data_IF_762273326298
#
_entry.id   IF_762273326298
#
_cell.length_a   1.000
_cell.length_b   1.000
_cell.length_c   1.000
_cell.angle_alpha   90.00
_cell.angle_beta   90.00
_cell.angle_gamma   90.00
#
_symmetry.space_group_name_H-M   'P 1'
#
loop_
_entity.id
_entity.type
_entity.pdbx_description
1 polymer ?
#
# COMPACT_ATOMS: atom_id res chain seq x y z
N UNK A 1 -12.53 18.35 -18.60
CA UNK A 1 -12.01 16.74 -18.18
C UNK A 1 -11.60 16.47 -17.08
N UNK A 2 -12.52 16.01 -16.51
CA UNK A 2 -12.38 15.52 -15.10
C UNK A 2 -12.24 13.89 -15.53
N UNK A 3 -12.15 13.45 -16.67
CA UNK A 3 -12.60 12.21 -17.51
C UNK A 3 -10.92 12.09 -17.67
N UNK A 4 -10.14 12.80 -17.83
CA UNK A 4 -8.56 12.89 -17.48
C UNK A 4 -7.49 12.22 -16.83
N UNK A 5 -8.44 12.61 -15.34
CA UNK A 5 -8.14 11.96 -14.39
C UNK A 5 -8.74 10.28 -13.77
N UNK A 6 -8.10 9.40 -13.33
CA UNK A 6 -9.39 8.44 -13.28
C UNK A 6 -10.06 8.67 -12.34
N UNK A 7 -10.10 9.38 -11.34
CA UNK A 7 -10.82 9.88 -9.93
C UNK A 7 -11.17 10.84 -10.44
N UNK A 8 -10.97 11.68 -11.15
CA UNK A 8 -11.98 13.01 -11.48
C UNK A 8 -10.99 14.03 -10.71
N UNK A 9 -12.38 14.74 -10.36
CA UNK A 9 -12.05 15.45 -8.74
C UNK A 9 -12.74 14.93 -7.64
N UNK A 10 -11.98 14.25 -7.56
CA UNK A 10 -12.40 13.47 -6.30
C UNK A 10 -11.26 13.65 -5.10
N UNK A 11 -11.30 13.34 -3.73
CA UNK A 11 -10.98 13.51 -2.65
C UNK A 11 -10.13 12.27 -2.36
N UNK A 12 -8.45 12.41 -2.37
CA UNK A 12 -8.37 11.12 -2.35
C UNK A 12 -7.15 11.22 -0.93
N UNK A 13 -7.16 10.01 -0.46
CA UNK A 13 -6.44 10.23 0.89
C UNK A 13 -5.15 9.13 1.13
N UNK A 14 -3.80 8.98 1.90
CA UNK A 14 -3.32 7.94 2.12
C UNK A 14 -3.70 7.53 2.92
N UNK A 15 -3.59 6.28 2.81
CA UNK A 15 -4.30 5.06 3.71
C UNK A 15 -3.11 3.99 4.12
N UNK A 16 -3.11 4.05 5.98
CA UNK A 16 -2.46 3.20 6.47
C UNK A 16 -2.98 2.44 7.45
N UNK A 17 -3.81 1.77 7.91
CA UNK A 17 -4.46 1.36 8.66
C UNK A 17 -3.92 0.40 10.17
N UNK A 18 -2.84 0.47 10.62
CA UNK A 18 -2.17 -0.15 11.58
C UNK A 18 -2.11 0.78 12.99
N UNK A 19 -2.61 -0.12 13.84
CA UNK A 19 -2.80 0.44 15.40
C UNK A 19 -1.45 0.42 16.18
N UNK A 20 -1.54 0.80 17.49
CA UNK A 20 -0.70 0.81 18.67
C UNK A 20 0.32 -1.00 18.17
N UNK A 21 1.34 -1.14 18.31
CA UNK A 21 2.15 -2.78 18.27
C UNK A 21 1.64 -3.48 16.60
N UNK A 22 1.23 -2.94 15.99
CA UNK A 22 1.36 -3.27 14.28
C UNK A 22 1.94 -2.40 13.63
N UNK A 23 2.66 -3.30 12.48
CA UNK A 23 3.23 -2.64 11.69
C UNK A 23 3.82 -3.41 10.21
N UNK A 24 4.09 -3.14 9.54
CA UNK A 24 4.66 -4.01 8.22
C UNK A 24 5.96 -4.80 8.43
N UNK A 25 6.76 -4.54 8.82
CA UNK A 25 8.31 -5.22 9.20
C UNK A 25 7.97 -5.87 10.22
N UNK A 26 6.76 -5.67 11.11
CA UNK A 26 6.72 -6.63 12.66
C UNK A 26 5.59 -7.94 11.67
N UNK A 27 5.01 -7.45 10.55
CA UNK A 27 3.71 -8.45 9.80
C UNK A 27 2.99 -8.53 10.93
N UNK A 28 2.49 -7.78 11.45
CA UNK A 28 1.10 -7.53 12.47
C UNK A 28 0.45 -6.34 11.91
N UNK A 29 -0.42 -7.17 11.26
CA UNK A 29 -1.34 -6.42 10.62
C UNK A 29 -2.38 -5.64 10.94
N UNK A 30 -3.79 -4.89 10.24
CA UNK A 30 -5.10 -4.80 10.70
C UNK A 30 -5.82 -5.49 10.41
N UNK A 31 -6.80 -6.04 11.08
CA UNK A 31 -8.10 -6.50 10.97
C UNK A 31 -8.87 -6.42 9.79
N UNK A 32 -9.74 -7.18 8.94
CA UNK A 32 -10.77 -6.78 7.99
C UNK A 32 -11.59 -5.53 8.92
N UNK A 33 -11.86 -6.55 10.26
CA UNK A 33 -12.98 -5.44 11.54
C UNK A 33 -12.90 -3.99 11.82
N UNK A 34 -11.19 -3.72 11.98
CA UNK A 34 -10.58 -2.68 11.82
C UNK A 34 -10.41 -1.78 10.59
N UNK A 35 -10.43 -2.39 9.22
CA UNK A 35 -10.21 -1.57 8.21
C UNK A 35 -11.67 -1.12 8.39
N UNK A 36 -12.62 -1.99 8.18
CA UNK A 36 -13.79 -1.34 8.14
C UNK A 36 -14.19 -0.62 8.83
N UNK A 37 -14.20 -0.54 10.50
CA UNK A 37 -14.06 0.77 11.06
C UNK A 37 -13.77 1.87 10.35
N UNK A 38 -12.37 2.19 10.27
CA UNK A 38 -11.46 3.28 9.34
C UNK A 38 -12.67 3.67 8.41
N UNK A 39 -12.66 2.97 7.37
CA UNK A 39 -14.00 2.99 6.32
C UNK A 39 -15.01 3.74 6.17
N UNK A 40 -15.51 3.17 7.87
CA UNK A 40 -17.20 4.20 8.16
C UNK A 40 -17.08 5.18 8.31
N UNK A 41 -15.83 5.97 8.54
CA UNK A 41 -15.37 7.11 9.00
C UNK A 41 -14.91 7.83 8.10
N UNK A 42 -14.39 7.26 6.74
CA UNK A 42 -13.60 8.11 5.74
C UNK A 42 -14.95 8.41 4.40
N UNK A 43 -15.35 7.30 4.81
CA UNK A 43 -16.76 7.10 3.60
C UNK A 43 -17.38 8.42 3.21
N UNK A 44 -17.60 9.34 3.95
CA UNK A 44 -18.21 10.30 3.53
C UNK A 44 -17.59 12.21 2.82
N UNK A 45 -16.24 11.07 3.47
CA UNK A 45 -15.43 12.79 2.78
C UNK A 45 -14.34 12.50 1.56
N UNK A 46 -13.95 10.87 1.52
CA UNK A 46 -13.05 10.50 0.97
C UNK A 46 -13.61 9.31 0.18
N UNK A 47 -13.03 9.53 -1.58
CA UNK A 47 -13.34 9.00 -2.74
C UNK A 47 -12.58 7.90 -3.17
N UNK A 48 -11.11 8.14 -2.44
CA UNK A 48 -10.06 7.27 -3.29
C UNK A 48 -9.25 7.24 -2.08
N UNK A 49 -7.99 6.04 -2.02
CA UNK A 49 -7.18 5.69 -1.23
C UNK A 49 -6.14 5.19 -1.97
N UNK A 50 -4.95 5.77 -1.33
CA UNK A 50 -3.35 5.57 -1.83
C UNK A 50 -2.86 4.32 -0.58
N UNK A 51 -2.63 3.44 -1.36
CA UNK A 51 -1.79 2.52 -0.43
C UNK A 51 -0.48 2.24 -0.88
N UNK A 52 0.15 1.65 0.08
CA UNK A 52 1.98 1.99 0.50
C UNK A 52 2.35 0.25 -0.38
N UNK A 53 1.94 -0.39 -0.28
CA UNK A 53 2.56 -1.56 -0.29
C UNK A 53 1.68 -2.86 -1.02
N UNK A 54 1.94 -3.99 -1.45
CA UNK A 54 0.67 -4.57 -2.05
C UNK A 54 0.98 -6.24 -1.10
N UNK A 55 0.88 -5.81 -0.08
CA UNK A 55 1.13 -6.50 1.26
C UNK A 55 -0.32 -7.07 2.15
N UNK A 56 -0.16 -7.66 2.65
CA UNK A 56 -1.61 -8.38 3.80
C UNK A 56 -2.88 -7.47 3.91
N UNK A 57 -1.98 -6.25 4.24
CA UNK A 57 -3.27 -5.18 4.67
C UNK A 57 -3.43 -4.67 3.41
N UNK A 58 -2.95 -4.48 2.46
CA UNK A 58 -3.37 -3.86 1.20
C UNK A 58 -4.82 -4.89 0.38
N UNK A 59 -4.30 -6.68 0.61
CA UNK A 59 -5.48 -7.94 0.17
C UNK A 59 -6.46 -7.76 1.01
N UNK A 60 -6.41 -7.25 2.56
CA UNK A 60 -7.61 -6.91 3.23
C UNK A 60 -7.96 -5.79 3.10
N UNK A 61 -7.47 -4.71 2.47
CA UNK A 61 -8.41 -3.65 2.27
C UNK A 61 -9.50 -3.47 1.20
N UNK A 62 -8.66 -4.36 -0.07
CA UNK A 62 -9.61 -4.61 -0.91
C UNK A 62 -10.54 -5.77 -0.68
N UNK A 63 -10.50 -6.51 0.25
CA UNK A 63 -11.24 -7.74 0.73
C UNK A 63 -12.25 -7.01 1.26
N UNK A 64 -12.17 -5.86 1.98
CA UNK A 64 -13.13 -5.20 2.87
C UNK A 64 -14.06 -4.27 2.05
N UNK A 65 -13.66 -3.48 1.09
CA UNK A 65 -13.76 -2.97 -0.31
C UNK A 65 -14.83 -3.47 -0.68
N UNK A 66 -14.81 -4.94 -1.11
CA UNK A 66 -15.53 -5.84 -2.31
C UNK A 66 -16.32 -6.59 -1.16
N UNK A 67 -16.39 -7.24 -0.39
CA UNK A 67 -17.45 -7.58 0.69
C UNK A 67 -18.26 -6.83 1.48
N UNK A 68 -17.91 -5.52 2.27
CA UNK A 68 -19.06 -4.32 1.94
C UNK A 68 -19.45 -3.68 1.50
N UNK A 69 -18.86 -3.39 0.42
CA UNK A 69 -19.27 -2.59 -0.65
C UNK A 69 -19.37 -1.09 -0.62
N UNK A 70 -18.06 -0.34 0.31
CA UNK A 70 -17.32 0.57 0.08
C UNK A 70 -16.93 0.74 -1.35
N UNK A 71 -17.65 2.60 -1.45
CA UNK A 71 -17.03 3.24 -2.75
C UNK A 71 -16.08 3.67 -2.91
N UNK A 72 -14.86 2.84 -2.49
CA UNK A 72 -13.45 3.85 -2.62
C UNK A 72 -13.06 3.40 -3.98
N UNK A 73 -11.84 4.29 -4.52
CA UNK A 73 -11.01 3.77 -6.07
C UNK A 73 -10.08 3.69 -5.15
N UNK A 74 -8.95 3.09 -5.60
CA UNK A 74 -7.79 2.41 -4.83
C UNK A 74 -6.47 2.86 -5.82
N UNK A 75 -5.50 3.39 -5.35
CA UNK A 75 -4.12 3.40 -6.00
C UNK A 75 -3.30 2.69 -5.31
N UNK A 76 -3.29 1.64 -6.17
CA UNK A 76 -1.85 0.33 -5.55
C UNK A 76 -0.49 1.30 -5.73
N UNK A 77 0.45 1.12 -4.29
CA UNK A 77 1.53 1.31 -4.30
C UNK A 77 2.19 0.21 -4.12
N UNK A 78 3.02 -0.39 -5.11
CA UNK A 78 4.68 -1.11 -5.17
C UNK A 78 5.44 -1.06 -4.35
N UNK A 79 5.70 -0.97 -3.08
CA UNK A 79 6.76 -0.56 -2.17
C UNK A 79 8.64 -1.84 -2.79
N UNK A 80 9.41 -0.91 -3.20
CA UNK A 80 10.54 -1.00 -3.58
C UNK A 80 11.56 -1.40 -2.89
N UNK A 81 12.26 -1.90 -2.20
CA UNK A 81 13.50 -1.60 -1.46
C UNK A 81 14.57 -1.78 -2.88
N UNK A 82 15.72 -1.03 -2.01
CA UNK A 82 16.76 -0.63 -2.56
C UNK A 82 18.08 -1.77 -3.47
N UNK A 83 18.25 -1.33 -4.76
CA UNK A 83 18.71 -2.27 -5.58
C UNK A 83 20.49 -2.00 -5.61
N UNK A 84 20.19 -0.38 -5.65
CA UNK A 84 22.02 -0.44 -5.78
C UNK A 84 22.14 0.68 -4.34
N UNK A 85 23.46 0.47 -4.00
CA UNK A 85 23.95 1.28 -2.98
C UNK A 85 24.07 2.67 -3.47
N UNK A 86 23.53 3.81 -2.60
CA UNK A 86 24.10 4.90 -2.53
C UNK A 86 24.12 5.68 -1.54
N UNK A 87 25.90 5.70 -1.64
CA UNK A 87 26.69 6.07 -0.07
C UNK A 87 26.20 7.47 0.15
N UNK A 88 25.62 8.36 -0.91
CA UNK A 88 24.96 9.85 -0.86
C UNK A 88 24.09 9.99 -0.32
N UNK A 89 23.22 9.08 0.26
CA UNK A 89 22.01 8.87 0.55
C UNK A 89 22.01 8.96 2.44
N UNK A 90 21.38 10.33 2.84
CA UNK A 90 21.30 10.85 4.03
C UNK A 90 21.03 9.52 5.15
N UNK A 91 19.97 8.76 4.77
CA UNK A 91 19.03 7.88 5.54
C UNK A 91 19.42 6.13 5.28
N UNK A 92 20.61 6.01 5.34
CA UNK A 92 21.28 4.95 4.57
C UNK A 92 21.15 4.15 3.57
N UNK A 93 22.60 4.21 2.58
CA UNK A 93 22.40 4.27 1.28
C UNK A 93 23.43 2.88 1.48
N UNK A 94 24.06 2.23 1.71
CA UNK A 94 24.98 1.11 1.76
C UNK A 94 24.82 0.18 2.27
N UNK A 95 24.51 -0.66 1.19
CA UNK A 95 23.60 -2.35 1.50
C UNK A 95 24.71 -3.63 1.15
N UNK A 96 24.74 -4.50 1.78
CA UNK A 96 25.42 -5.70 1.35
C UNK A 96 24.82 -6.03 -0.24
N UNK A 97 25.94 -6.67 -1.36
CA UNK A 97 25.40 -6.98 -2.10
C UNK A 97 24.23 -8.37 -2.07
N UNK A 98 24.60 -9.03 -0.93
CA UNK A 98 23.44 -10.27 -0.63
C UNK A 98 22.35 -9.12 -0.34
N UNK A 99 22.00 -8.21 0.42
CA UNK A 99 20.90 -7.93 0.44
C UNK A 99 20.57 -7.20 -0.73
N UNK A 100 21.27 -6.71 -1.48
CA UNK A 100 20.61 -6.14 -2.94
C UNK A 100 20.19 -7.04 -3.87
N UNK A 101 20.76 -8.58 -4.11
CA UNK A 101 20.04 -9.16 -4.80
C UNK A 101 18.82 -10.11 -4.18
N UNK A 102 18.62 -10.32 -2.60
CA UNK A 102 17.41 -10.40 -1.94
C UNK A 102 16.68 -9.13 -1.96
N UNK A 103 16.64 -8.12 -2.17
CA UNK A 103 16.10 -6.98 -2.84
C UNK A 103 15.41 -7.21 -3.96
N UNK A 104 15.84 -7.04 -5.07
CA UNK A 104 15.79 -7.32 -6.47
C UNK A 104 14.91 -8.61 -6.20
N UNK A 105 14.98 -9.90 -6.11
CA UNK A 105 13.94 -10.88 -5.83
C UNK A 105 12.63 -10.29 -5.41
N UNK A 106 12.64 -9.87 -4.03
CA UNK A 106 11.50 -9.15 -3.69
C UNK A 106 10.55 -8.15 -4.41
N UNK A 107 11.64 -7.56 -4.73
CA UNK A 107 10.88 -6.24 -5.64
C UNK A 107 10.42 -6.66 -6.88
N UNK A 108 10.64 -8.41 -7.21
CA UNK A 108 10.18 -8.51 -8.74
C UNK A 108 8.16 -9.69 -7.90
N UNK A 109 8.78 -9.84 -7.43
CA UNK A 109 7.65 -10.59 -6.37
C UNK A 109 6.68 -9.23 -6.20
N UNK A 110 7.08 -8.74 -5.59
CA UNK A 110 6.33 -7.39 -5.32
C UNK A 110 5.40 -6.90 -6.70
N UNK A 111 6.17 -6.70 -7.40
CA UNK A 111 5.21 -6.07 -8.88
C UNK A 111 4.45 -7.05 -9.31
N UNK A 112 4.64 -8.21 -9.05
CA UNK A 112 3.91 -9.33 -9.21
C UNK A 112 2.42 -9.66 -9.41
N UNK A 113 2.56 -9.14 -7.70
CA UNK A 113 1.56 -8.69 -6.44
C UNK A 113 0.98 -7.83 -7.06
N UNK A 114 1.62 -6.81 -7.55
CA UNK A 114 0.73 -5.65 -8.05
C UNK A 114 -0.23 -5.76 -9.22
N UNK A 115 0.45 -6.47 -9.98
CA UNK A 115 0.08 -7.07 -11.27
C UNK A 115 -1.40 -7.54 -11.37
N UNK A 116 -1.40 -8.65 -10.20
CA UNK A 116 -2.12 -9.58 -9.54
C UNK A 116 -3.32 -8.64 -9.04
N UNK A 117 -3.37 -7.75 -8.39
CA UNK A 117 -4.06 -7.23 -7.92
C UNK A 117 -4.87 -5.79 -8.19
N UNK A 118 -4.21 -5.48 -9.11
CA UNK A 118 -4.62 -4.31 -10.30
C UNK A 118 -6.32 -4.61 -10.88
#
# INVERSE_FOLDING_TARGET
>A
MSDFLPLGHKRAICYSGFRDGQSPDARVFPSKDEIASDFRLLQGDWDALRLYACDTHCERVLEVIAEQGFDFKVMLGAYLAAELSNPNCPWGGQHPEDVLEQNRQENLREVERAIALA
#
